data_IF_983225719894
#
_entry.id   IF_983225719894
#
_cell.length_a   1.000
_cell.length_b   1.000
_cell.length_c   1.000
_cell.angle_alpha   90.00
_cell.angle_beta   90.00
_cell.angle_gamma   90.00
#
_symmetry.space_group_name_H-M   'P 1'
#
loop_
_entity.id
_entity.type
_entity.pdbx_description
1 polymer ?
#
# COMPACT_ATOMS: atom_id res chain seq x y z
N UNK A 1 -41.55 40.02 19.58
CA UNK A 1 -41.62 39.24 19.55
C UNK A 1 -42.26 38.70 18.70
N UNK A 2 -42.25 38.27 17.20
CA UNK A 2 -42.62 37.87 16.50
C UNK A 2 -41.99 36.21 16.10
N UNK A 3 -42.67 35.01 16.21
CA UNK A 3 -42.47 33.90 15.67
C UNK A 3 -43.14 33.91 14.43
N UNK A 4 -42.13 34.13 13.62
CA UNK A 4 -43.10 33.57 12.06
C UNK A 4 -42.61 32.10 12.05
N UNK A 5 -43.62 31.43 11.95
CA UNK A 5 -43.79 30.15 11.83
C UNK A 5 -42.77 29.42 10.74
N UNK A 6 -42.13 28.66 10.72
CA UNK A 6 -41.12 28.20 9.54
C UNK A 6 -41.76 26.90 9.03
N UNK A 7 -43.06 26.79 9.91
CA UNK A 7 -43.76 25.21 8.85
C UNK A 7 -44.60 25.75 7.80
N UNK A 8 -45.26 27.06 7.51
CA UNK A 8 -45.76 27.35 6.75
C UNK A 8 -45.01 27.53 5.39
N UNK A 9 -43.80 27.72 5.27
CA UNK A 9 -43.29 28.13 3.89
C UNK A 9 -42.74 27.02 3.35
N UNK A 10 -42.38 25.73 4.08
CA UNK A 10 -42.53 24.38 3.20
C UNK A 10 -43.51 24.02 2.37
N UNK A 11 -44.76 24.20 3.08
CA UNK A 11 -46.05 23.84 2.05
C UNK A 11 -45.88 24.95 0.84
N UNK A 12 -45.69 26.50 0.99
CA UNK A 12 -45.65 27.34 -0.30
C UNK A 12 -44.68 27.07 -1.58
N UNK A 13 -43.45 26.77 -0.99
CA UNK A 13 -42.48 26.22 -1.88
C UNK A 13 -42.36 25.03 -2.65
N UNK A 14 -43.57 23.97 -1.80
CA UNK A 14 -44.02 22.46 -2.58
C UNK A 14 -45.08 22.93 -3.32
N UNK A 15 -46.07 23.83 -2.54
CA UNK A 15 -46.70 23.92 -4.00
C UNK A 15 -46.53 25.02 -5.15
N UNK A 16 -46.12 25.72 -4.96
CA UNK A 16 -45.26 26.88 -6.48
C UNK A 16 -44.39 25.84 -7.13
N UNK A 17 -43.50 24.85 -6.78
CA UNK A 17 -42.85 23.72 -7.23
C UNK A 17 -43.66 22.81 -8.35
N UNK A 18 -44.81 22.46 -7.41
CA UNK A 18 -45.73 21.57 -8.02
C UNK A 18 -46.44 22.31 -9.22
N UNK A 19 -47.16 23.55 -8.90
CA UNK A 19 -47.83 24.26 -9.85
C UNK A 19 -46.80 24.60 -10.82
N UNK A 20 -45.79 24.72 -11.14
CA UNK A 20 -44.50 25.10 -12.50
C UNK A 20 -44.65 24.15 -12.97
N UNK A 21 -44.69 22.67 -12.25
CA UNK A 21 -44.21 21.80 -12.82
C UNK A 21 -45.30 20.95 -13.92
N UNK A 22 -46.76 21.39 -13.20
CA UNK A 22 -47.59 20.61 -13.60
C UNK A 22 -48.98 21.73 -14.50
N UNK A 23 -48.42 22.34 -14.67
CA UNK A 23 -49.35 23.78 -15.41
C UNK A 23 -49.55 22.99 -16.84
N UNK A 24 -49.52 21.92 -17.22
CA UNK A 24 -49.65 21.58 -18.42
C UNK A 24 -51.02 22.11 -19.26
N UNK A 25 -51.51 22.82 -19.66
CA UNK A 25 -52.10 23.60 -20.48
C UNK A 25 -51.21 24.40 -21.48
N UNK A 26 -50.88 24.22 -22.45
CA UNK A 26 -49.89 24.32 -23.47
C UNK A 26 -48.94 24.76 -23.29
N UNK A 27 -48.05 25.28 -23.03
CA UNK A 27 -46.86 25.67 -23.02
C UNK A 27 -45.73 24.79 -21.82
N UNK A 28 -45.41 23.54 -22.44
CA UNK A 28 -44.52 23.21 -21.40
C UNK A 28 -43.35 23.51 -21.15
N UNK A 29 -43.29 23.45 -19.78
CA UNK A 29 -41.75 23.91 -19.47
C UNK A 29 -40.63 24.45 -20.41
N UNK A 30 -40.51 25.62 -20.61
CA UNK A 30 -39.21 25.78 -21.65
C UNK A 30 -37.94 25.12 -21.68
N UNK A 31 -37.91 24.07 -23.04
CA UNK A 31 -36.57 23.82 -23.19
C UNK A 31 -35.61 23.81 -22.15
N UNK A 32 -35.53 24.85 -22.27
CA UNK A 32 -34.60 25.62 -21.48
C UNK A 32 -34.48 25.30 -19.84
N UNK A 33 -35.54 24.89 -19.46
CA UNK A 33 -35.17 24.51 -17.56
C UNK A 33 -34.91 23.17 -17.86
N UNK A 34 -35.38 22.48 -18.69
CA UNK A 34 -35.32 20.99 -18.56
C UNK A 34 -33.91 20.85 -18.78
N UNK A 35 -32.91 21.10 -19.99
CA UNK A 35 -31.50 21.25 -20.10
C UNK A 35 -30.89 21.83 -18.80
N UNK A 36 -31.36 23.19 -17.80
CA UNK A 36 -30.46 24.02 -16.84
C UNK A 36 -30.41 22.58 -15.35
N UNK A 37 -31.80 21.92 -15.32
CA UNK A 37 -31.73 21.11 -14.41
C UNK A 37 -30.95 19.74 -15.05
N UNK A 38 -30.92 19.36 -16.24
CA UNK A 38 -29.85 18.31 -16.69
C UNK A 38 -28.52 18.28 -16.17
N UNK A 39 -28.65 19.44 -16.83
CA UNK A 39 -26.95 20.32 -16.50
C UNK A 39 -26.36 20.03 -15.32
N UNK A 40 -27.42 20.68 -14.37
CA UNK A 40 -26.96 20.74 -12.73
C UNK A 40 -26.78 19.60 -12.35
N UNK A 41 -27.55 18.77 -12.58
CA UNK A 41 -27.54 17.04 -12.28
C UNK A 41 -26.42 16.61 -12.84
N UNK A 42 -26.18 16.69 -14.26
CA UNK A 42 -25.02 15.88 -14.58
C UNK A 42 -23.51 16.61 -13.90
N UNK A 43 -23.83 18.02 -13.72
CA UNK A 43 -22.20 18.29 -12.96
C UNK A 43 -22.16 18.35 -11.34
N UNK A 44 -23.26 17.72 -10.79
CA UNK A 44 -22.93 17.46 -9.27
C UNK A 44 -22.73 15.51 -9.26
N UNK A 45 -23.11 14.64 -10.17
CA UNK A 45 -22.90 13.66 -10.71
C UNK A 45 -21.51 13.46 -10.77
N UNK A 46 -20.29 14.44 -11.46
CA UNK A 46 -19.23 14.66 -12.11
C UNK A 46 -18.20 14.65 -10.73
N UNK A 47 -19.01 14.94 -10.13
CA UNK A 47 -18.29 15.97 -8.92
C UNK A 47 -18.47 15.17 -7.59
N UNK A 48 -19.46 14.30 -7.26
CA UNK A 48 -18.99 13.34 -6.43
C UNK A 48 -18.25 11.35 -7.08
N UNK A 49 -18.50 11.18 -8.56
CA UNK A 49 -17.32 10.57 -9.35
C UNK A 49 -16.03 10.97 -8.87
N UNK A 50 -15.61 12.34 -9.27
CA UNK A 50 -14.30 13.12 -8.87
C UNK A 50 -13.63 12.56 -7.63
N UNK A 51 -14.99 13.09 -7.18
CA UNK A 51 -14.18 12.75 -5.51
C UNK A 51 -14.39 11.12 -4.99
N UNK A 52 -15.27 10.40 -5.62
CA UNK A 52 -15.23 9.29 -5.13
C UNK A 52 -13.74 7.69 -5.77
N UNK A 53 -13.79 8.30 -7.42
CA UNK A 53 -11.97 8.15 -7.84
C UNK A 53 -10.89 8.55 -7.06
N UNK A 54 -10.88 9.58 -6.48
CA UNK A 54 -9.82 10.54 -6.14
C UNK A 54 -9.58 9.79 -4.23
N UNK A 55 -10.80 9.29 -4.08
CA UNK A 55 -10.67 8.69 -2.22
C UNK A 55 -10.42 7.61 -2.76
N UNK A 56 -10.68 6.50 -3.74
CA UNK A 56 -10.54 5.02 -3.94
C UNK A 56 -9.50 5.39 -4.22
N UNK A 57 -8.87 6.00 -4.94
CA UNK A 57 -7.29 5.91 -5.67
C UNK A 57 -6.36 5.98 -4.29
N UNK A 58 -6.46 7.11 -3.84
CA UNK A 58 -5.46 7.48 -2.46
C UNK A 58 -5.82 6.64 -1.99
N UNK A 59 -6.62 5.58 -1.05
CA UNK A 59 -6.47 4.29 0.02
C UNK A 59 -6.31 3.26 -0.66
N UNK A 60 -5.92 3.15 -2.20
CA UNK A 60 -5.10 1.75 -2.52
C UNK A 60 -3.74 2.21 -2.61
N UNK A 61 -3.50 3.41 -3.49
CA UNK A 61 -2.15 3.47 -2.91
C UNK A 61 -1.78 3.74 -1.62
N UNK A 62 -1.85 3.98 -0.80
CA UNK A 62 -1.92 4.52 1.00
C UNK A 62 -1.86 2.85 1.50
N UNK A 63 -3.03 1.90 1.37
CA UNK A 63 -2.66 0.48 1.57
C UNK A 63 -1.52 -0.05 0.87
N UNK A 64 -1.25 -0.42 -0.01
CA UNK A 64 -0.31 -0.98 -1.16
C UNK A 64 1.29 -0.43 -0.60
N UNK A 65 1.59 1.16 -0.03
CA UNK A 65 2.37 1.54 0.07
C UNK A 65 3.20 1.12 1.51
N UNK A 66 1.93 1.35 2.55
CA UNK A 66 2.00 0.85 3.81
C UNK A 66 2.50 0.01 4.07
N UNK A 67 1.62 -1.19 3.53
CA UNK A 67 2.15 -2.14 3.21
C UNK A 67 3.16 -2.90 3.24
N UNK A 68 3.52 -2.65 2.51
CA UNK A 68 5.11 -3.25 2.15
C UNK A 68 6.11 -2.33 3.17
N UNK A 69 5.96 -1.11 3.20
CA UNK A 69 7.13 0.05 4.07
C UNK A 69 5.89 0.47 4.92
N UNK A 70 6.63 0.60 6.12
CA UNK A 70 5.63 1.43 7.35
C UNK A 70 5.63 2.87 6.96
N UNK A 71 4.79 3.55 8.20
CA UNK A 71 4.18 4.86 7.60
C UNK A 71 4.90 5.71 8.17
N UNK A 72 6.17 5.54 9.07
CA UNK A 72 6.81 5.25 9.69
C UNK A 72 8.20 4.97 9.88
N UNK A 73 9.80 5.41 9.22
CA UNK A 73 10.78 4.80 9.40
C UNK A 73 12.13 5.50 10.08
N UNK A 74 12.41 4.71 11.36
CA UNK A 74 13.74 5.27 11.64
C UNK A 74 14.80 4.75 11.24
N UNK A 75 15.87 5.45 10.97
CA UNK A 75 17.08 6.08 10.55
C UNK A 75 17.80 6.35 12.01
N UNK A 76 19.51 5.43 12.06
CA UNK A 76 20.40 6.04 12.55
C UNK A 76 20.48 7.90 12.18
N UNK A 77 21.03 8.83 13.08
CA UNK A 77 21.52 10.24 13.14
C UNK A 77 22.06 10.27 11.79
N UNK A 78 23.23 9.10 12.26
CA UNK A 78 24.81 9.46 11.65
C UNK A 78 25.56 8.55 10.56
N UNK A 79 24.33 8.27 9.68
CA UNK A 79 25.00 7.24 8.49
C UNK A 79 26.69 6.96 8.56
N UNK A 80 27.20 6.26 8.56
CA UNK A 80 28.64 5.56 8.63
C UNK A 80 28.72 5.38 7.20
N UNK A 81 30.04 5.18 6.32
CA UNK A 81 29.95 4.69 5.02
C UNK A 81 30.12 3.20 5.46
N UNK A 82 30.34 2.80 6.35
CA UNK A 82 29.93 0.99 7.06
C UNK A 82 28.70 0.59 6.50
N UNK A 83 28.26 -0.42 6.28
CA UNK A 83 26.61 -0.99 6.30
C UNK A 83 26.67 -1.15 7.24
N UNK A 84 27.63 -1.68 8.09
CA UNK A 84 27.23 -2.70 9.69
C UNK A 84 27.45 -1.80 10.47
N UNK A 85 27.53 -0.08 10.87
CA UNK A 85 27.69 1.22 11.44
C UNK A 85 26.34 1.88 11.42
N UNK A 86 25.30 1.18 10.42
CA UNK A 86 24.14 1.83 10.19
C UNK A 86 22.95 1.24 10.82
N UNK A 87 22.89 0.89 12.01
CA UNK A 87 22.08 -0.34 12.38
C UNK A 87 21.22 0.37 13.62
N UNK A 88 20.46 0.59 13.76
CA UNK A 88 19.08 1.21 14.24
C UNK A 88 19.28 0.00 16.04
N UNK A 89 19.94 0.39 17.03
CA UNK A 89 19.48 -0.39 18.58
C UNK A 89 18.38 -0.27 18.81
N UNK A 90 17.56 -1.23 18.88
CA UNK A 90 16.38 -1.45 19.85
C UNK A 90 16.54 -0.59 21.07
N UNK A 91 16.94 0.18 22.08
CA UNK A 91 17.45 0.11 22.95
C UNK A 91 16.15 0.63 24.03
N UNK A 92 15.95 -0.07 25.54
CA UNK A 92 15.45 -0.25 26.39
C UNK A 92 14.34 1.29 26.47
N UNK A 93 15.22 2.51 26.32
CA UNK A 93 14.37 4.12 26.27
C UNK A 93 13.25 4.18 25.18
N UNK A 94 14.27 3.37 23.68
CA UNK A 94 13.36 3.83 22.62
C UNK A 94 12.56 2.82 22.92
N UNK A 95 12.51 1.57 22.80
CA UNK A 95 11.44 0.73 22.92
C UNK A 95 9.98 1.58 24.03
N UNK A 96 10.86 1.72 25.43
CA UNK A 96 9.53 2.59 26.42
C UNK A 96 8.80 3.39 25.82
N UNK A 97 9.69 4.34 24.95
CA UNK A 97 9.00 5.71 24.36
C UNK A 97 7.84 4.94 22.98
N UNK A 98 7.81 4.31 22.62
CA UNK A 98 7.52 2.94 21.14
C UNK A 98 6.16 2.69 22.09
N UNK A 99 6.42 1.88 23.29
CA UNK A 99 5.66 0.56 23.42
C UNK A 99 4.25 1.95 24.50
N UNK A 100 4.29 3.34 24.54
CA UNK A 100 3.44 4.41 25.60
C UNK A 100 2.59 5.35 24.69
N UNK A 101 3.27 5.02 23.33
CA UNK A 101 2.73 6.28 22.41
C UNK A 101 1.00 5.77 21.69
N UNK A 102 -0.02 5.84 22.13
CA UNK A 102 -0.76 5.35 21.90
C UNK A 102 -1.36 5.55 20.13
N UNK A 103 -0.61 5.95 19.24
CA UNK A 103 -1.16 6.30 18.26
C UNK A 103 0.08 5.25 17.18
N UNK A 104 1.41 4.62 18.23
CA UNK A 104 1.65 3.48 17.19
C UNK A 104 1.17 2.44 17.47
N UNK A 105 0.51 1.67 16.50
CA UNK A 105 -0.21 0.55 16.30
C UNK A 105 0.70 -0.84 16.21
N UNK A 106 2.01 -0.76 15.79
CA UNK A 106 2.99 -1.56 15.93
C UNK A 106 4.65 -1.21 15.33
N UNK A 107 6.00 -2.07 16.08
CA UNK A 107 7.06 -1.29 15.41
C UNK A 107 7.61 -2.37 15.12
N UNK A 108 8.34 -2.55 13.89
CA UNK A 108 9.10 -4.03 13.88
C UNK A 108 10.84 -3.54 13.43
N UNK A 109 11.66 -4.24 13.63
CA UNK A 109 13.23 -4.21 13.24
C UNK A 109 13.16 -4.88 11.65
N UNK A 110 13.73 -3.86 10.56
CA UNK A 110 13.33 -4.78 8.99
C UNK A 110 15.05 -4.42 8.97
N UNK A 111 15.64 -5.08 8.15
CA UNK A 111 17.39 -4.97 7.79
C UNK A 111 17.29 -4.82 5.75
N UNK A 112 17.59 -4.06 5.47
CA UNK A 112 18.08 -4.39 4.31
C UNK A 112 19.27 -3.83 3.47
N UNK A 113 19.64 -5.02 2.64
CA UNK A 113 21.01 -5.16 2.52
C UNK A 113 20.77 -5.15 0.88
N UNK A 114 21.70 -4.59 0.48
CA UNK A 114 21.83 -4.80 -1.37
C UNK A 114 22.81 -6.02 -1.84
N UNK A 115 22.14 -7.13 -3.03
CA UNK A 115 22.58 -8.17 -2.75
C UNK A 115 22.33 -8.19 -4.38
N UNK A 116 23.54 -9.41 -4.98
CA UNK A 116 23.45 -9.83 -6.42
C UNK A 116 22.68 -11.40 -6.24
N UNK A 117 21.90 -11.37 -7.29
CA UNK A 117 20.87 -12.68 -7.61
C UNK A 117 21.70 -12.94 -8.24
N UNK A 118 22.17 -14.47 -8.51
CA UNK A 118 23.09 -15.29 -9.94
C UNK A 118 22.54 -16.45 -10.26
N UNK A 119 22.31 -16.64 -11.01
CA UNK A 119 21.61 -17.86 -11.91
C UNK A 119 22.94 -18.21 -12.63
N UNK A 120 22.85 -19.32 -13.51
CA UNK A 120 23.80 -19.98 -13.96
C UNK A 120 24.40 -18.99 -15.63
N UNK A 121 22.75 -18.25 -15.97
CA UNK A 121 22.90 -16.98 -17.43
C UNK A 121 22.95 -16.26 -16.78
N UNK A 122 22.07 -15.49 -15.61
CA UNK A 122 21.63 -14.80 -15.65
C UNK A 122 21.96 -13.91 -14.12
N UNK A 123 21.75 -12.12 -13.98
CA UNK A 123 21.96 -11.76 -12.57
C UNK A 123 20.93 -10.80 -12.18
N UNK A 124 20.81 -10.48 -11.44
CA UNK A 124 19.86 -8.89 -10.79
C UNK A 124 20.36 -8.30 -9.67
N UNK A 125 20.83 -7.44 -9.53
CA UNK A 125 20.82 -6.53 -8.30
C UNK A 125 19.10 -6.21 -7.54
N UNK A 126 19.07 -6.58 -6.13
CA UNK A 126 18.29 -6.25 -5.00
C UNK A 126 18.45 -5.98 -3.71
N UNK A 127 17.46 -5.54 -3.22
CA UNK A 127 17.27 -5.49 -1.67
C UNK A 127 17.25 -6.91 -1.03
N UNK A 128 18.27 -7.34 -0.31
CA UNK A 128 16.89 -8.63 0.34
C UNK A 128 17.04 -7.94 1.64
N UNK A 129 15.75 -7.95 2.27
CA UNK A 129 14.75 -7.72 3.33
C UNK A 129 15.14 -8.75 4.30
N UNK A 130 15.51 -7.90 5.16
CA UNK A 130 16.00 -9.53 6.73
C UNK A 130 14.58 -9.10 7.74
N UNK A 131 13.90 -9.91 7.89
CA UNK A 131 12.84 -9.32 9.14
C UNK A 131 12.70 -10.60 10.38
N UNK A 132 12.42 -10.11 11.27
CA UNK A 132 12.31 -11.00 12.81
C UNK A 132 10.89 -11.98 12.62
N UNK A 133 11.30 -12.44 13.73
CA UNK A 133 10.20 -14.01 13.65
C UNK A 133 9.15 -13.25 14.09
N UNK A 134 8.23 -12.56 14.23
CA UNK A 134 7.21 -11.66 14.48
C UNK A 134 6.64 -10.92 13.89
N UNK A 135 7.75 -10.97 12.55
CA UNK A 135 7.02 -9.62 11.27
C UNK A 135 6.07 -10.48 10.93
N UNK A 136 4.68 -9.23 10.70
CA UNK A 136 3.46 -9.40 10.15
C UNK A 136 3.44 -9.64 8.81
N UNK A 137 3.35 -10.84 8.00
CA UNK A 137 3.49 -11.20 6.46
C UNK A 137 2.34 -11.06 6.07
N UNK A 138 0.71 -10.35 6.85
CA UNK A 138 -0.53 -10.07 6.11
C UNK A 138 -0.54 -9.71 4.95
N UNK A 139 0.55 -8.49 4.39
CA UNK A 139 0.59 -7.89 3.35
C UNK A 139 1.14 -8.72 2.42
N UNK A 140 1.58 -9.64 2.76
CA UNK A 140 2.47 -10.28 1.76
C UNK A 140 1.48 -11.66 1.06
N UNK A 141 0.72 -12.13 2.26
CA UNK A 141 0.16 -13.37 2.23
C UNK A 141 -1.03 -12.83 1.27
N UNK A 142 -1.69 -11.93 1.25
CA UNK A 142 -2.59 -11.28 0.60
C UNK A 142 -2.24 -11.22 -0.69
N UNK A 143 -1.02 -11.17 -0.88
CA UNK A 143 -0.13 -11.03 -2.67
C UNK A 143 0.36 -12.07 -2.99
N UNK A 144 0.20 -13.18 -2.11
CA UNK A 144 1.00 -14.35 -2.43
C UNK A 144 0.29 -15.67 -3.57
N UNK A 145 1.36 -15.30 -4.76
CA UNK A 145 0.84 -16.31 -5.85
C UNK A 145 0.95 -17.34 -5.78
N UNK A 146 2.03 -17.69 -4.98
CA UNK A 146 2.61 -19.75 -5.29
C UNK A 146 3.40 -19.88 -4.27
N UNK A 147 3.37 -20.93 -3.79
CA UNK A 147 4.16 -21.41 -2.50
C UNK A 147 3.45 -20.80 -1.15
N UNK A 148 4.29 -21.16 -0.31
CA UNK A 148 3.83 -20.09 1.07
C UNK A 148 5.05 -19.76 1.65
N UNK A 149 4.37 -18.59 2.78
CA UNK A 149 5.44 -18.08 3.89
C UNK A 149 6.19 -19.44 4.73
N UNK A 150 7.28 -18.91 4.65
CA UNK A 150 8.01 -19.81 5.61
C UNK A 150 7.82 -19.60 7.09
N UNK A 151 8.01 -20.71 8.13
CA UNK A 151 7.65 -20.57 10.01
C UNK A 151 9.32 -20.02 10.32
N UNK A 152 9.81 -18.56 10.06
CA UNK A 152 10.89 -18.37 10.08
C UNK A 152 11.52 -18.14 11.96
N UNK A 153 10.31 -18.28 12.64
CA UNK A 153 10.91 -19.19 14.08
C UNK A 153 11.93 -20.27 14.16
N UNK A 154 11.70 -20.94 13.15
CA UNK A 154 12.51 -21.92 13.07
C UNK A 154 14.15 -21.78 12.47
N UNK A 155 15.08 -22.35 12.84
CA UNK A 155 16.26 -21.58 12.51
C UNK A 155 16.90 -22.38 11.10
N UNK A 156 16.19 -23.31 10.94
CA UNK A 156 16.25 -24.13 9.52
C UNK A 156 15.96 -23.28 8.22
N UNK A 157 14.57 -22.48 8.46
CA UNK A 157 14.20 -21.57 7.69
C UNK A 157 14.95 -20.51 7.48
N UNK A 158 15.55 -20.35 8.21
CA UNK A 158 16.99 -18.47 8.03
C UNK A 158 16.97 -18.73 6.53
N UNK A 159 17.35 -19.47 5.36
CA UNK A 159 17.45 -19.07 4.16
C UNK A 159 16.19 -19.68 3.63
N UNK A 160 15.19 -19.66 4.12
CA UNK A 160 14.06 -19.37 3.09
C UNK A 160 14.01 -17.68 2.43
N UNK A 161 13.38 -17.97 1.13
CA UNK A 161 13.10 -16.39 0.55
C UNK A 161 11.85 -15.98 -0.08
N UNK A 162 11.39 -15.20 -0.46
CA UNK A 162 10.30 -15.01 -0.60
C UNK A 162 10.15 -13.71 -1.84
N UNK A 163 10.66 -13.90 -3.45
CA UNK A 163 10.50 -13.30 -4.46
C UNK A 163 9.10 -13.09 -5.06
N UNK A 164 9.21 -11.81 -5.61
CA UNK A 164 8.37 -11.21 -6.54
C UNK A 164 8.23 -12.24 -7.53
N UNK A 165 7.21 -12.14 -8.54
CA UNK A 165 7.04 -12.61 -9.79
C UNK A 165 7.72 -12.37 -10.73
N UNK A 166 7.96 -10.62 -10.72
CA UNK A 166 8.56 -10.09 -11.42
C UNK A 166 10.01 -10.51 -11.68
N UNK A 167 11.18 -10.86 -10.42
CA UNK A 167 12.11 -11.59 -10.26
C UNK A 167 12.81 -12.83 -10.91
N UNK A 168 10.98 -13.46 -10.58
CA UNK A 168 11.24 -14.91 -10.88
C UNK A 168 11.51 -14.55 -12.32
N UNK A 169 10.46 -14.44 -12.73
CA UNK A 169 10.14 -14.39 -14.60
C UNK A 169 11.43 -14.33 -15.20
N UNK A 170 12.46 -12.91 -14.53
CA UNK A 170 13.55 -12.56 -15.02
C UNK A 170 14.93 -13.22 -15.24
N UNK A 171 14.75 -13.82 -13.75
CA UNK A 171 15.38 -14.94 -13.98
C UNK A 171 14.72 -16.12 -13.82
N UNK A 172 14.32 -16.43 -14.62
CA UNK A 172 13.78 -18.15 -14.73
C UNK A 172 13.48 -19.01 -13.80
N UNK A 173 12.97 -17.96 -12.56
CA UNK A 173 13.06 -18.70 -11.35
C UNK A 173 11.44 -19.63 -10.45
N UNK A 174 11.75 -20.68 -9.67
CA UNK A 174 10.17 -21.09 -9.44
C UNK A 174 10.42 -21.82 -7.92
N UNK A 175 9.21 -21.88 -7.48
CA UNK A 175 9.07 -22.13 -6.30
C UNK A 175 9.48 -23.74 -6.23
N UNK A 176 10.49 -23.77 -4.64
CA UNK A 176 11.27 -24.77 -4.34
C UNK A 176 12.62 -24.49 -5.26
N UNK A 177 12.73 -23.79 -5.88
CA UNK A 177 14.27 -23.61 -6.77
C UNK A 177 15.37 -22.71 -5.25
N UNK A 178 16.77 -23.11 -5.75
CA UNK A 178 18.05 -22.51 -5.16
C UNK A 178 18.54 -21.43 -5.64
N UNK A 179 18.70 -20.62 -4.98
CA UNK A 179 19.85 -18.98 -6.02
C UNK A 179 20.78 -18.47 -4.74
N UNK A 180 21.23 -17.92 -5.48
CA UNK A 180 22.94 -17.67 -4.84
C UNK A 180 22.83 -16.17 -4.57
N UNK A 181 22.81 -15.85 -3.80
CA UNK A 181 22.62 -13.99 -3.24
C UNK A 181 24.32 -14.18 -2.56
N UNK A 182 24.62 -12.92 -3.45
CA UNK A 182 26.56 -12.70 -3.57
C UNK A 182 26.08 -11.18 -2.82
N UNK A 183 26.38 -10.41 -1.30
CA UNK A 183 26.72 -9.51 -0.60
C UNK A 183 27.94 -9.30 -0.50
N UNK A 184 28.10 -7.95 -1.44
CA UNK A 184 29.29 -7.16 -1.60
C UNK A 184 29.43 -6.01 -0.65
N UNK A 185 30.32 -5.97 0.45
CA UNK A 185 30.94 -5.47 1.64
C UNK A 185 32.34 -5.84 1.49
N UNK A 186 32.88 -5.43 2.55
CA UNK A 186 34.89 -5.36 2.23
C UNK A 186 34.89 -7.12 1.57
N UNK A 187 34.34 -8.20 2.40
CA UNK A 187 34.60 -9.19 1.41
C UNK A 187 33.08 -9.33 0.98
N UNK A 188 33.39 -10.36 -0.24
CA UNK A 188 31.85 -10.99 -0.97
C UNK A 188 31.65 -12.12 -0.20
N UNK A 189 30.27 -12.29 0.67
CA UNK A 189 29.56 -13.27 1.21
C UNK A 189 28.61 -13.47 0.38
N UNK A 190 28.71 -14.68 -0.05
CA UNK A 190 27.64 -16.03 -0.71
C UNK A 190 26.91 -16.66 0.40
N UNK A 191 25.02 -16.71 -0.14
CA UNK A 191 24.31 -17.13 0.57
C UNK A 191 23.79 -17.82 -0.11
N UNK A 192 23.10 -19.01 -0.23
CA UNK A 192 22.03 -19.57 -1.20
C UNK A 192 20.90 -19.72 -0.22
N UNK A 193 19.62 -19.19 -1.01
CA UNK A 193 18.80 -19.12 -0.90
C UNK A 193 17.91 -20.27 -1.37
N UNK A 194 16.62 -20.44 -0.86
CA UNK A 194 15.66 -21.07 -1.12
C UNK A 194 14.38 -20.50 -1.35
N UNK A 195 13.75 -20.69 -2.43
CA UNK A 195 12.90 -19.64 -2.76
C UNK A 195 11.26 -20.67 -2.24
N UNK A 196 10.48 -19.82 -1.07
CA UNK A 196 9.71 -20.99 -0.68
C UNK A 196 7.97 -20.75 -1.19
N UNK A 197 8.10 -19.11 -1.72
CA UNK A 197 7.21 -18.36 -2.18
C UNK A 197 7.11 -17.44 -3.32
N UNK A 198 6.21 -17.09 -4.24
CA UNK A 198 6.26 -15.40 -5.18
C UNK A 198 5.27 -15.36 -4.75
N UNK A 199 5.40 -14.15 -4.35
CA UNK A 199 4.20 -12.60 -4.77
C UNK A 199 4.21 -11.51 -5.54
N UNK A 200 3.28 -10.92 -5.69
CA UNK A 200 2.89 -10.20 -6.68
C UNK A 200 2.29 -8.55 -6.18
N UNK A 201 2.89 -7.69 -5.85
CA UNK A 201 2.11 -6.25 -4.67
C UNK A 201 1.36 -5.63 -5.86
N UNK A 202 1.60 -5.54 -6.88
CA UNK A 202 1.21 -4.57 -8.24
C UNK A 202 1.67 -3.20 -8.20
N UNK A 203 2.92 -3.47 -7.23
CA UNK A 203 3.73 -2.01 -7.11
C UNK A 203 5.17 -2.39 -7.83
N UNK A 204 5.43 -1.72 -8.82
CA UNK A 204 6.80 -2.20 -9.79
C UNK A 204 7.80 -1.97 -8.96
N UNK A 205 8.26 -0.96 -8.57
CA UNK A 205 9.37 -0.57 -7.89
C UNK A 205 9.61 -1.84 -6.91
N UNK A 206 8.83 -1.87 -5.56
CA UNK A 206 9.03 -3.02 -4.42
C UNK A 206 9.17 -5.07 -5.59
N UNK A 207 8.13 -5.06 -6.78
CA UNK A 207 8.31 -5.79 -7.54
C UNK A 207 9.55 -6.23 -7.94
N UNK A 208 10.36 -5.28 -8.44
CA UNK A 208 11.76 -5.41 -9.29
C UNK A 208 12.88 -5.44 -8.47
N UNK A 209 13.02 -4.92 -7.12
CA UNK A 209 13.97 -4.72 -6.58
C UNK A 209 14.08 -5.32 -5.09
N UNK A 210 13.23 -5.94 -4.91
CA UNK A 210 12.86 -6.25 -3.25
C UNK A 210 12.55 -7.85 -3.19
N UNK A 211 13.20 -8.56 -2.44
CA UNK A 211 12.79 -9.93 -1.99
C UNK A 211 12.89 -9.91 -0.43
#
# INVERSE_FOLDING_TARGET
>A
QRYINHTYMKGYTWFISQRMNLSSSGKGSSPAIKVAVIAVALSIAIMILAIAIVNGFKTQITDKVTGFNSEIILYPTYASEKIDDNLVELTKPLREILDNESYIKSYSLISSLPAILKTETDFKGIYLRGVPDDYDFSFIENNLIDGKIADYSQKENSNHVLISTQIANELGLKVNDDINAYFISQDIRVRKLKIVGLFNTHFEDYDNNFI
#
